data_IF_771942644812
#
_entry.id   IF_771942644812
#
_cell.length_a   1.000
_cell.length_b   1.000
_cell.length_c   1.000
_cell.angle_alpha   90.00
_cell.angle_beta   90.00
_cell.angle_gamma   90.00
#
_symmetry.space_group_name_H-M   'P 1'
#
loop_
_entity.id
_entity.type
_entity.pdbx_description
1 polymer ?
#
# COMPACT_ATOMS: atom_id res chain seq x y z
N UNK A 1 -28.84 17.10 8.00
CA UNK A 1 -27.74 16.51 6.80
C UNK A 1 -27.41 14.97 6.92
N UNK A 2 -28.44 14.25 7.17
CA UNK A 2 -27.76 12.61 7.62
C UNK A 2 -28.35 11.96 6.59
N UNK A 3 -29.45 12.36 6.14
CA UNK A 3 -29.74 10.98 5.12
C UNK A 3 -29.09 10.93 3.48
N UNK A 4 -28.27 11.32 3.19
CA UNK A 4 -27.13 10.41 2.15
C UNK A 4 -26.42 9.97 2.04
N UNK A 5 -25.94 9.05 3.58
CA UNK A 5 -25.10 8.18 3.81
C UNK A 5 -25.63 6.89 3.58
N UNK A 6 -27.16 6.24 3.56
CA UNK A 6 -27.70 5.30 4.11
C UNK A 6 -28.11 4.47 2.43
N UNK A 7 -27.90 4.71 1.49
CA UNK A 7 -28.30 4.05 0.39
C UNK A 7 -26.87 4.05 -0.79
N UNK A 8 -25.89 4.19 -0.24
CA UNK A 8 -24.22 3.64 -1.80
C UNK A 8 -24.06 2.52 -1.51
N UNK A 9 -25.02 2.02 -2.55
CA UNK A 9 -24.68 0.83 -2.77
C UNK A 9 -23.14 0.26 -2.93
N UNK A 10 -22.48 -1.18 -2.73
CA UNK A 10 -21.23 -1.34 -2.91
C UNK A 10 -20.56 -0.73 -3.73
N UNK A 11 -21.46 -1.13 -4.74
CA UNK A 11 -20.96 -0.66 -6.51
C UNK A 11 -20.35 0.98 -6.58
N UNK A 12 -21.53 1.55 -5.56
CA UNK A 12 -21.25 3.43 -5.42
C UNK A 12 -19.91 3.65 -4.63
N UNK A 13 -19.72 3.11 -3.47
CA UNK A 13 -18.62 3.02 -2.79
C UNK A 13 -17.77 2.93 -3.05
N UNK A 14 -16.99 1.77 -3.68
CA UNK A 14 -16.48 0.97 -4.83
C UNK A 14 -15.86 2.37 -5.55
N UNK A 15 -16.96 2.92 -6.49
CA UNK A 15 -16.80 3.63 -7.68
C UNK A 15 -16.25 4.98 -7.03
N UNK A 16 -16.54 5.24 -5.87
CA UNK A 16 -16.49 6.79 -5.14
C UNK A 16 -14.53 6.78 -4.38
N UNK A 17 -14.03 5.34 -4.49
CA UNK A 17 -12.63 5.54 -4.07
C UNK A 17 -12.01 5.61 -5.73
N UNK A 18 -12.34 5.31 -6.72
CA UNK A 18 -12.00 4.98 -7.98
C UNK A 18 -11.67 6.53 -8.72
N UNK A 19 -12.89 7.81 -8.31
CA UNK A 19 -13.27 8.54 -8.46
C UNK A 19 -11.75 9.74 -8.25
N UNK A 20 -10.67 9.85 -9.80
CA UNK A 20 -9.26 10.70 -9.17
C UNK A 20 -9.91 11.88 -10.35
N UNK A 21 -10.52 12.50 -11.29
CA UNK A 21 -10.40 13.26 -11.98
C UNK A 21 -11.22 14.79 -10.93
N UNK A 22 -10.65 15.95 -10.90
CA UNK A 22 -11.29 16.64 -10.80
C UNK A 22 -11.32 16.77 -8.28
N UNK A 23 -10.56 15.81 -8.26
CA UNK A 23 -10.41 15.69 -6.55
C UNK A 23 -9.35 16.47 -5.85
N UNK A 24 -9.47 16.90 -4.47
CA UNK A 24 -8.00 17.22 -3.85
C UNK A 24 -6.78 16.04 -3.78
N UNK A 25 -5.70 17.02 -3.74
CA UNK A 25 -4.74 15.23 -3.38
C UNK A 25 -4.88 14.18 -1.91
N UNK A 26 -5.55 15.15 -1.11
CA UNK A 26 -6.01 14.47 -0.15
C UNK A 26 -6.99 13.18 -0.55
N UNK A 27 -8.08 13.59 -0.75
CA UNK A 27 -8.60 12.32 -2.08
C UNK A 27 -8.29 11.17 -2.06
N UNK A 28 -6.98 11.91 -3.26
CA UNK A 28 -6.48 10.64 -3.85
C UNK A 28 -5.46 10.02 -3.00
N UNK A 29 -5.22 10.61 -2.03
CA UNK A 29 -3.98 9.84 -0.61
C UNK A 29 -5.55 9.05 -0.31
N UNK A 30 -6.01 9.28 0.02
CA UNK A 30 -6.99 8.48 0.75
C UNK A 30 -7.78 7.45 0.15
N UNK A 31 -7.47 7.53 -0.92
CA UNK A 31 -8.12 6.62 -2.24
C UNK A 31 -6.50 5.30 -2.34
N UNK A 32 -5.40 5.53 -2.46
CA UNK A 32 -4.57 5.35 -2.59
C UNK A 32 -4.11 4.22 -1.47
N UNK A 33 -3.99 5.30 -0.18
CA UNK A 33 -3.80 4.03 0.88
C UNK A 33 -5.08 3.22 1.14
N UNK A 34 -6.26 3.01 1.18
CA UNK A 34 -7.20 2.25 1.20
C UNK A 34 -7.35 0.92 0.40
N UNK A 35 -6.49 1.65 -1.36
CA UNK A 35 -6.57 0.23 -1.81
C UNK A 35 -5.34 -0.56 -1.52
N UNK A 36 -4.30 0.06 -1.47
CA UNK A 36 -2.93 -0.36 -0.71
C UNK A 36 -3.28 -1.29 0.41
N UNK A 37 -3.88 -0.86 1.49
CA UNK A 37 -3.96 -1.84 2.39
C UNK A 37 -5.05 -2.73 2.21
N UNK A 38 -5.84 -2.99 0.84
CA UNK A 38 -6.88 -4.13 1.31
C UNK A 38 -5.47 -5.26 0.11
N UNK A 39 -4.90 -4.90 -0.46
CA UNK A 39 -3.97 -5.43 -1.28
C UNK A 39 -2.77 -6.19 -0.22
N UNK A 40 -2.34 -5.24 0.62
CA UNK A 40 -1.51 -5.61 1.52
C UNK A 40 -1.75 -6.55 2.46
N UNK A 41 -2.93 -6.02 2.83
CA UNK A 41 -4.07 -7.69 3.82
C UNK A 41 -4.01 -9.03 3.29
N UNK A 42 -4.52 -8.71 1.87
CA UNK A 42 -4.35 -10.34 1.41
C UNK A 42 -3.12 -10.43 0.89
N UNK A 43 -2.08 -10.03 0.52
CA UNK A 43 -0.92 -10.76 0.81
C UNK A 43 -0.26 -10.87 1.69
N UNK A 44 -0.28 -10.35 3.03
CA UNK A 44 -0.02 -10.48 4.32
C UNK A 44 -0.52 -12.51 4.53
N UNK A 45 -2.06 -12.88 3.86
CA UNK A 45 -2.37 -14.06 4.24
C UNK A 45 -1.64 -14.87 3.42
N UNK A 46 -1.17 -14.03 1.92
CA UNK A 46 -0.11 -15.15 1.13
C UNK A 46 0.97 -15.57 2.01
N UNK A 47 1.48 -14.45 2.45
CA UNK A 47 2.62 -14.17 2.92
C UNK A 47 2.56 -15.58 4.35
N UNK A 48 1.79 -15.15 5.12
CA UNK A 48 1.85 -16.13 6.32
C UNK A 48 1.78 -17.71 5.43
N UNK A 49 0.82 -18.22 4.54
CA UNK A 49 1.12 -19.31 4.26
C UNK A 49 2.52 -19.60 3.70
N UNK A 50 2.90 -18.98 3.06
CA UNK A 50 4.70 -18.82 2.50
C UNK A 50 5.50 -19.83 3.55
N UNK A 51 5.92 -18.76 4.51
CA UNK A 51 6.53 -19.24 5.88
C UNK A 51 6.42 -20.11 6.59
N UNK A 52 5.22 -20.30 6.88
CA UNK A 52 4.49 -21.57 7.07
C UNK A 52 5.00 -23.09 6.41
N UNK A 53 5.56 -23.13 5.49
CA UNK A 53 5.62 -24.46 4.55
C UNK A 53 6.80 -24.19 5.18
N UNK A 54 8.01 -23.52 5.85
CA UNK A 54 9.27 -24.08 6.74
C UNK A 54 8.85 -24.97 7.58
N UNK A 55 7.45 -25.43 7.96
CA UNK A 55 7.37 -26.38 9.39
C UNK A 55 6.97 -27.69 8.50
N UNK A 56 6.40 -28.25 6.97
CA UNK A 56 6.44 -28.43 6.26
C UNK A 56 8.38 -29.51 5.87
N UNK A 57 9.59 -28.48 6.15
CA UNK A 57 10.45 -29.39 5.59
C UNK A 57 11.17 -27.97 4.32
N UNK A 58 12.39 -27.79 4.29
CA UNK A 58 13.30 -27.29 3.59
C UNK A 58 12.55 -27.34 1.98
N UNK A 59 12.69 -28.75 1.77
CA UNK A 59 11.97 -29.02 0.09
C UNK A 59 10.64 -28.32 0.02
N UNK A 60 9.47 -27.79 0.59
CA UNK A 60 8.47 -27.46 0.53
C UNK A 60 8.52 -25.77 0.50
N UNK A 61 9.52 -25.65 0.93
CA UNK A 61 9.91 -24.03 1.18
C UNK A 61 10.22 -23.72 0.36
N UNK A 62 11.75 -24.41 -0.23
CA UNK A 62 12.80 -24.37 -1.49
C UNK A 62 11.83 -23.79 -2.80
N UNK A 63 10.67 -24.81 -2.96
CA UNK A 63 9.52 -24.97 -4.43
C UNK A 63 8.95 -23.76 -4.48
N UNK A 64 8.50 -23.14 -3.21
CA UNK A 64 7.58 -21.73 -3.21
C UNK A 64 8.48 -20.40 -3.02
N UNK A 65 10.06 -20.76 -2.94
CA UNK A 65 11.13 -19.29 -3.05
C UNK A 65 11.22 -19.58 -4.28
N UNK A 66 10.92 -20.49 -5.28
CA UNK A 66 11.68 -20.05 -6.67
C UNK A 66 10.65 -19.32 -7.30
N UNK A 67 9.08 -19.71 -6.88
CA UNK A 67 7.66 -19.09 -7.27
C UNK A 67 8.62 -17.37 -7.62
N UNK A 68 8.89 -16.84 -6.25
CA UNK A 68 9.29 -15.52 -5.71
C UNK A 68 10.48 -15.20 -6.27
N UNK A 69 11.37 -16.16 -6.57
CA UNK A 69 12.55 -15.56 -7.03
C UNK A 69 12.68 -15.30 -8.51
N UNK A 70 11.16 -15.81 -9.32
CA UNK A 70 11.17 -15.58 -10.76
C UNK A 70 11.38 -13.86 -11.51
N UNK A 71 11.80 -13.89 -12.31
CA UNK A 71 11.11 -12.57 -12.79
C UNK A 71 9.92 -12.21 -12.79
N UNK A 72 9.08 -12.43 -12.54
CA UNK A 72 7.31 -12.20 -12.22
C UNK A 72 7.80 -11.59 -11.03
N UNK A 73 8.02 -12.39 -10.04
CA UNK A 73 8.55 -12.22 -8.05
C UNK A 73 9.15 -11.42 -8.26
N UNK A 74 10.35 -11.03 -8.66
CA UNK A 74 10.90 -9.24 -8.94
C UNK A 74 9.62 -8.31 -9.21
N UNK A 75 8.86 -8.59 -10.06
CA UNK A 75 7.67 -7.44 -10.61
C UNK A 75 7.00 -7.35 -9.48
N UNK A 76 6.14 -8.54 -8.85
CA UNK A 76 5.48 -8.54 -7.88
C UNK A 76 6.50 -7.75 -6.24
N UNK A 77 7.67 -8.11 -6.44
CA UNK A 77 7.96 -7.04 -4.95
C UNK A 77 8.39 -6.06 -4.76
N UNK A 78 8.75 -5.38 -5.83
CA UNK A 78 8.72 -3.61 -6.48
C UNK A 78 7.37 -2.89 -5.90
N UNK A 79 6.16 -3.93 -6.54
CA UNK A 79 5.06 -3.44 -6.74
C UNK A 79 4.30 -3.51 -4.76
N UNK A 80 4.83 -4.19 -4.28
CA UNK A 80 4.40 -4.57 -2.95
C UNK A 80 5.40 -3.92 -2.20
N UNK A 81 6.55 -3.67 -2.06
CA UNK A 81 7.44 -2.59 -1.81
C UNK A 81 6.27 -1.39 -1.96
N UNK A 82 6.54 -0.73 -3.43
CA UNK A 82 5.88 0.56 -3.75
C UNK A 82 4.67 0.60 -2.54
N UNK A 83 3.22 -0.36 -2.64
CA UNK A 83 2.17 -0.34 -1.92
C UNK A 83 2.01 -0.44 -0.80
N UNK A 84 3.39 -1.10 0.33
CA UNK A 84 3.51 -1.11 1.20
C UNK A 84 4.01 0.78 1.62
N UNK A 85 5.38 1.44 1.15
CA UNK A 85 5.75 2.38 1.57
C UNK A 85 3.92 3.47 1.36
N UNK A 86 3.82 3.59 0.09
CA UNK A 86 2.38 4.61 0.05
C UNK A 86 1.69 4.00 0.83
N UNK A 87 1.00 3.11 1.99
CA UNK A 87 -0.21 2.53 2.64
C UNK A 87 0.55 3.44 4.14
N UNK A 88 1.80 3.04 4.39
CA UNK A 88 2.91 3.56 5.46
C UNK A 88 2.74 4.88 5.98
N UNK A 89 2.90 5.70 4.89
CA UNK A 89 3.39 6.95 4.69
C UNK A 89 2.37 7.98 4.82
N UNK A 90 1.50 7.40 4.03
CA UNK A 90 0.12 8.74 3.93
C UNK A 90 -0.61 7.81 5.04
N UNK A 91 -0.60 6.56 5.62
CA UNK A 91 -1.26 5.96 6.74
C UNK A 91 -1.08 6.77 8.21
N UNK A 92 -0.03 7.31 8.02
CA UNK A 92 0.91 7.80 9.11
C UNK A 92 0.64 9.92 8.90
N UNK A 93 0.58 9.79 7.51
CA UNK A 93 -0.34 11.21 7.61
C UNK A 93 -1.66 11.36 8.22
N UNK A 94 -2.11 10.79 7.92
CA UNK A 94 -4.03 10.62 8.56
C UNK A 94 -3.41 10.13 9.86
N UNK A 95 -3.13 9.37 10.45
CA UNK A 95 -3.28 9.17 11.83
C UNK A 95 -2.67 10.21 12.61
N UNK A 96 -1.73 10.81 12.04
CA UNK A 96 -1.36 12.02 12.89
C UNK A 96 -2.19 13.31 12.64
N UNK A 97 -2.78 13.84 11.58
CA UNK A 97 -3.87 14.92 11.49
C UNK A 97 -5.60 14.19 12.17
N UNK A 98 -5.42 13.04 12.20
CA UNK A 98 -6.44 12.73 12.75
C UNK A 98 -7.00 12.49 14.08
N UNK A 99 -5.26 12.18 14.48
CA UNK A 99 -5.41 12.67 16.51
C UNK A 99 -5.22 13.87 17.05
N UNK A 100 -5.54 14.90 15.64
CA UNK A 100 -5.35 16.33 16.18
C UNK A 100 -4.25 17.32 15.84
N UNK A 101 -3.09 16.31 15.70
CA UNK A 101 -1.78 17.00 15.67
C UNK A 101 -1.41 17.59 14.34
N UNK A 102 -0.66 18.60 14.30
CA UNK A 102 -0.30 19.45 13.45
C UNK A 102 -1.55 20.04 12.07
N UNK A 103 -2.84 19.88 12.81
CA UNK A 103 -3.88 19.98 11.77
C UNK A 103 -3.84 21.52 11.05
N UNK A 104 -2.96 22.81 11.58
CA UNK A 104 -2.85 23.91 10.44
C UNK A 104 -1.93 23.64 9.20
N UNK A 105 -0.92 22.43 9.40
CA UNK A 105 0.00 22.36 8.63
C UNK A 105 -0.35 21.23 8.11
N UNK A 106 -1.23 20.60 7.84
CA UNK A 106 -1.72 19.32 7.11
C UNK A 106 -0.98 19.18 5.64
N UNK A 107 -1.71 20.25 5.08
CA UNK A 107 -0.88 20.19 3.44
C UNK A 107 0.01 20.00 3.48
N UNK A 108 1.26 20.82 4.23
CA UNK A 108 2.67 20.54 4.29
C UNK A 108 3.00 19.13 4.54
N UNK A 109 2.25 18.56 5.62
CA UNK A 109 2.51 16.99 6.31
C UNK A 109 2.06 16.28 5.16
N UNK A 110 1.04 16.26 4.60
CA UNK A 110 0.68 15.74 3.08
C UNK A 110 2.07 15.55 2.03
N UNK A 111 2.44 17.01 1.60
CA UNK A 111 3.34 16.87 0.38
C UNK A 111 4.62 16.37 1.43
N UNK A 112 4.59 16.54 2.57
CA UNK A 112 5.91 15.52 2.86
C UNK A 112 6.03 14.37 3.14
N UNK A 113 4.61 13.36 3.45
CA UNK A 113 4.31 11.64 3.54
C UNK A 113 4.44 11.62 1.81
N UNK A 114 4.18 12.21 0.78
CA UNK A 114 4.35 12.09 -0.70
C UNK A 114 5.69 12.04 -1.30
N UNK A 115 6.19 13.15 -0.48
CA UNK A 115 7.90 13.49 -1.39
C UNK A 115 8.45 12.14 -0.13
N UNK A 116 8.44 11.47 0.87
CA UNK A 116 8.80 10.66 1.56
C UNK A 116 8.86 9.10 1.40
N UNK A 117 7.29 9.01 0.51
CA UNK A 117 6.86 7.83 -0.20
C UNK A 117 7.37 7.59 -1.56
N UNK A 118 7.74 8.57 -1.93
CA UNK A 118 8.24 8.33 -3.32
C UNK A 118 9.56 8.24 -3.31
N UNK A 119 10.39 8.99 -2.37
CA UNK A 119 11.84 9.04 -2.28
C UNK A 119 11.84 7.41 -1.47
N UNK A 120 11.25 6.77 -0.66
CA UNK A 120 11.51 5.47 -0.26
C UNK A 120 11.37 4.36 -1.32
N UNK A 121 10.30 4.34 -2.14
CA UNK A 121 9.83 3.96 -3.55
C UNK A 121 11.37 3.85 -4.28
N UNK A 122 11.72 5.18 -4.12
CA UNK A 122 13.08 4.73 -5.70
C UNK A 122 13.82 4.19 -5.55
N UNK A 123 14.11 4.76 -3.77
CA UNK A 123 15.40 4.05 -3.54
C UNK A 123 15.32 2.18 -2.89
N UNK A 124 14.14 1.85 -2.81
CA UNK A 124 13.76 0.72 -2.46
C UNK A 124 13.88 -0.28 -4.05
N UNK A 125 12.73 0.78 -5.23
CA UNK A 125 13.55 -0.20 -6.69
C UNK A 125 15.00 -0.19 -6.59
N UNK A 126 15.70 0.57 -6.69
CA UNK A 126 17.01 0.62 -7.05
C UNK A 126 17.73 -0.43 -6.13
N UNK A 127 18.10 -0.50 -4.81
CA UNK A 127 18.10 -1.05 -4.20
C UNK A 127 17.88 -2.47 -4.76
N UNK A 128 16.11 -3.02 -4.57
CA UNK A 128 15.93 -4.19 -5.47
C UNK A 128 16.46 -5.04 -6.83
N UNK A 129 16.28 -3.80 -7.67
CA UNK A 129 17.18 -3.90 -9.22
C UNK A 129 18.40 -4.41 -8.92
N UNK A 130 19.70 -3.37 -7.66
CA UNK A 130 20.59 -3.96 -7.73
C UNK A 130 21.04 -5.70 -7.25
N UNK A 131 20.10 -5.72 -6.23
CA UNK A 131 20.44 -7.60 -5.33
C UNK A 131 19.67 -8.47 -6.15
N UNK A 132 18.86 -8.27 -7.26
CA UNK A 132 17.99 -9.48 -7.59
C UNK A 132 18.43 -8.88 -9.02
N UNK A 133 18.70 -7.83 -9.69
CA UNK A 133 19.10 -8.13 -11.35
C UNK A 133 20.52 -8.47 -11.57
#
# INVERSE_FOLDING_TARGET
MLSRWCRLGLREALGSWLRVRGRSAEHVSFAVRRLAGVVLAIYLVVHIVDISTLLLGEHAYNTLLQVFASPLGLVFDIVLWALLVLHGALGLYSALVEAGLFLERRKLLLALAWAAALFFIAVGVVVILYVMG
#
